data_IF_093622225596
#
_entry.id   IF_093622225596
#
_cell.length_a   1.000
_cell.length_b   1.000
_cell.length_c   1.000
_cell.angle_alpha   90.00
_cell.angle_beta   90.00
_cell.angle_gamma   90.00
#
_symmetry.space_group_name_H-M   'P 1'
#
loop_
_entity.id
_entity.type
_entity.pdbx_description
1 polymer ?
#
# COMPACT_ATOMS: atom_id res chain seq x y z
N UNK A 1 -13.66 21.68 -27.67
CA UNK A 1 -14.67 21.21 -26.88
C UNK A 1 -15.35 19.78 -27.35
N UNK A 2 -15.32 18.97 -26.28
CA UNK A 2 -14.72 18.78 -24.66
C UNK A 2 -14.19 18.18 -23.97
N UNK A 3 -13.56 18.76 -22.89
CA UNK A 3 -12.12 18.57 -22.05
C UNK A 3 -12.83 18.03 -20.64
N UNK A 4 -13.21 16.75 -20.55
CA UNK A 4 -13.41 16.18 -19.18
C UNK A 4 -13.27 14.59 -19.85
N UNK A 5 -12.57 13.83 -18.99
CA UNK A 5 -11.67 13.92 -17.52
C UNK A 5 -10.21 13.20 -17.73
N UNK A 6 -9.34 13.27 -17.88
CA UNK A 6 -8.47 13.23 -17.49
C UNK A 6 -8.15 12.79 -15.40
N UNK A 7 -9.31 12.16 -15.17
CA UNK A 7 -9.84 12.11 -13.76
C UNK A 7 -8.26 10.53 -14.02
N UNK A 8 -7.66 11.36 -12.59
CA UNK A 8 -6.75 9.95 -11.95
C UNK A 8 -7.68 9.11 -11.83
N UNK A 9 -7.18 7.79 -12.88
CA UNK A 9 -8.02 6.68 -12.59
C UNK A 9 -7.59 5.89 -10.91
N UNK A 10 -8.63 5.73 -10.09
CA UNK A 10 -8.14 5.22 -8.76
C UNK A 10 -7.83 4.01 -9.01
N UNK A 11 -6.46 3.73 -8.67
CA UNK A 11 -5.51 2.47 -8.35
C UNK A 11 -5.60 2.14 -6.92
N UNK A 12 -4.88 1.07 -6.70
CA UNK A 12 -4.69 0.37 -5.41
C UNK A 12 -3.85 0.91 -4.77
N UNK A 13 -2.71 1.92 -5.89
CA UNK A 13 -1.23 2.18 -4.85
C UNK A 13 -2.11 3.18 -4.20
N UNK A 14 -3.04 3.96 -4.38
CA UNK A 14 -3.78 4.83 -3.62
C UNK A 14 -3.99 4.72 -2.33
N UNK A 15 -4.95 3.44 -2.43
CA UNK A 15 -4.98 2.35 -1.15
C UNK A 15 -4.00 2.42 -0.65
N UNK A 16 -3.15 1.64 -0.87
CA UNK A 16 -1.27 1.67 -0.23
C UNK A 16 -1.10 2.68 0.45
N UNK A 17 -0.94 4.19 -0.51
CA UNK A 17 -0.67 5.14 0.32
C UNK A 17 -1.14 5.72 2.22
N UNK A 18 -2.44 5.16 1.01
CA UNK A 18 -3.52 5.76 2.48
C UNK A 18 -3.45 4.69 3.67
N UNK A 19 -3.35 3.78 3.39
CA UNK A 19 -3.32 2.99 4.82
C UNK A 19 -1.64 2.57 5.37
N UNK A 20 -0.92 3.05 4.55
CA UNK A 20 0.72 3.12 5.05
C UNK A 20 0.73 4.80 5.85
N UNK A 21 0.13 5.66 5.16
CA UNK A 21 -0.46 7.00 6.53
C UNK A 21 -0.86 6.61 7.91
N UNK A 22 -1.67 5.91 7.11
CA UNK A 22 -2.61 5.17 8.41
C UNK A 22 -1.78 4.95 9.80
N UNK A 23 -0.88 4.02 9.50
CA UNK A 23 0.53 3.83 9.73
C UNK A 23 1.34 4.38 10.47
N UNK A 24 2.09 5.30 9.85
CA UNK A 24 2.56 6.43 10.12
C UNK A 24 2.21 7.35 11.13
N UNK A 25 0.21 7.69 10.97
CA UNK A 25 -0.09 8.26 12.08
C UNK A 25 -0.59 7.30 13.41
N UNK A 26 -0.55 6.07 13.49
CA UNK A 26 -0.71 5.21 14.56
C UNK A 26 1.07 5.35 15.17
N UNK A 27 1.91 5.76 14.71
CA UNK A 27 3.23 5.66 15.24
C UNK A 27 4.06 4.82 15.21
N UNK A 28 4.03 3.69 13.91
CA UNK A 28 5.07 2.60 13.36
C UNK A 28 6.07 3.49 12.95
N UNK A 29 7.17 2.49 13.36
CA UNK A 29 8.41 2.86 13.06
C UNK A 29 8.64 1.99 11.66
N UNK A 30 7.88 0.91 11.32
CA UNK A 30 8.33 0.21 9.91
C UNK A 30 7.20 -0.77 9.40
N UNK A 31 6.86 -0.54 8.17
CA UNK A 31 5.72 -0.75 7.80
C UNK A 31 5.95 -1.51 6.27
N UNK A 32 5.37 -2.68 6.34
CA UNK A 32 5.43 -3.52 5.20
C UNK A 32 4.22 -3.94 4.46
N UNK A 33 4.61 -3.93 2.91
CA UNK A 33 3.96 -3.76 1.92
C UNK A 33 4.13 -5.00 1.55
N UNK A 34 2.93 -6.34 1.24
CA UNK A 34 3.11 -7.43 -0.03
C UNK A 34 2.75 -7.12 -0.60
N UNK A 35 2.77 -7.27 -2.11
CA UNK A 35 1.79 -7.63 -3.06
C UNK A 35 1.97 -9.33 -3.61
N UNK A 36 1.21 -10.46 -3.68
CA UNK A 36 1.33 -11.48 -4.15
C UNK A 36 0.17 -11.62 -4.95
N UNK A 37 0.36 -11.99 -6.30
CA UNK A 37 -0.08 -12.93 -7.47
C UNK A 37 -0.46 -13.79 -7.81
N UNK A 38 -1.17 -14.73 -7.73
CA UNK A 38 -0.99 -16.14 -7.94
C UNK A 38 -1.77 -16.55 -8.93
N UNK A 39 -1.75 -16.75 -10.23
CA UNK A 39 -2.32 -16.50 -11.60
C UNK A 39 -3.58 -18.23 -11.44
N UNK A 40 -2.41 -18.61 -11.08
CA UNK A 40 -3.39 -20.47 -11.05
C UNK A 40 -4.61 -20.26 -9.83
N UNK A 41 -4.76 -19.37 -9.49
CA UNK A 41 -5.89 -19.56 -8.04
C UNK A 41 -6.44 -17.83 -8.55
N UNK A 42 -6.13 -17.44 -9.21
CA UNK A 42 -6.96 -16.05 -9.78
C UNK A 42 -6.80 -15.40 -8.92
N UNK A 43 -5.57 -15.19 -8.04
CA UNK A 43 -5.89 -13.80 -6.80
C UNK A 43 -4.73 -12.75 -6.54
N UNK A 44 -5.11 -11.76 -6.76
CA UNK A 44 -4.01 -10.47 -6.32
C UNK A 44 -4.25 -10.16 -4.32
N UNK A 45 -2.74 -10.56 -3.66
CA UNK A 45 -3.06 -10.03 -2.22
C UNK A 45 -2.37 -8.82 -2.49
N UNK A 46 -3.32 -8.03 -1.30
CA UNK A 46 -2.35 -7.21 -0.78
C UNK A 46 -1.88 -6.96 0.21
N UNK A 47 -1.31 -7.00 1.04
CA UNK A 47 -0.74 -7.04 2.62
C UNK A 47 -0.19 -5.72 3.12
N UNK A 48 -0.64 -5.27 3.86
CA UNK A 48 0.04 -3.91 5.15
C UNK A 48 0.31 -4.52 5.96
N UNK A 49 1.42 -4.26 6.98
CA UNK A 49 1.68 -4.52 8.10
C UNK A 49 2.43 -3.17 8.92
N UNK A 50 2.50 -3.23 10.20
CA UNK A 50 2.94 -1.87 10.93
C UNK A 50 2.72 -2.24 12.44
N UNK A 51 4.07 -1.84 13.08
CA UNK A 51 4.67 -2.11 14.43
C UNK A 51 3.71 -0.82 15.25
N UNK A 52 2.89 0.03 14.67
CA UNK A 52 2.27 1.34 15.84
C UNK A 52 1.48 0.68 16.62
N UNK A 53 0.66 1.65 17.20
CA UNK A 53 -0.01 0.93 18.24
C UNK A 53 -1.15 0.18 19.08
N UNK A 54 -1.39 -0.15 17.46
CA UNK A 54 -2.28 -1.08 17.40
C UNK A 54 -4.38 -1.15 17.50
N UNK A 55 -4.74 -1.63 17.27
CA UNK A 55 -6.45 -1.37 17.75
C UNK A 55 -6.78 -2.26 19.00
N UNK A 56 -8.02 -1.78 19.22
CA UNK A 56 -8.40 -3.08 20.51
C UNK A 56 -9.84 -3.69 19.49
N UNK A 57 -10.75 -4.57 19.50
CA UNK A 57 -11.63 -5.12 19.05
C UNK A 57 -12.89 -4.06 18.33
N UNK A 58 -13.34 -3.25 20.05
CA UNK A 58 -14.54 -1.96 19.61
C UNK A 58 -13.73 -1.43 18.10
N UNK A 59 -12.51 -0.80 18.52
CA UNK A 59 -11.91 -0.12 17.17
C UNK A 59 -11.94 -0.50 16.11
N UNK A 60 -11.39 -1.76 15.81
CA UNK A 60 -11.76 -3.16 15.13
C UNK A 60 -12.80 -2.72 14.27
N UNK A 61 -14.03 -3.12 14.73
CA UNK A 61 -15.20 -2.55 14.18
C UNK A 61 -15.52 -1.18 13.83
N UNK A 62 -15.26 -0.30 14.48
CA UNK A 62 -15.69 1.12 14.37
C UNK A 62 -14.26 1.26 12.45
N UNK A 63 -13.16 0.79 12.56
CA UNK A 63 -12.62 1.33 11.51
C UNK A 63 -13.45 0.98 9.77
N UNK A 64 -13.90 0.29 10.36
CA UNK A 64 -14.80 -0.63 8.43
C UNK A 64 -15.98 0.28 8.37
N UNK A 65 -16.45 1.59 9.43
CA UNK A 65 -17.52 2.63 9.19
C UNK A 65 -16.49 3.87 8.41
N UNK A 66 -16.87 3.78 7.18
CA UNK A 66 -16.94 5.05 6.70
C UNK A 66 -16.82 6.21 7.58
N UNK A 67 -17.64 6.81 8.30
CA UNK A 67 -17.64 7.90 9.12
C UNK A 67 -16.68 8.28 10.35
N UNK A 68 -16.28 7.39 10.91
CA UNK A 68 -15.77 6.79 11.59
C UNK A 68 -13.74 7.24 11.86
N UNK A 69 -13.63 8.15 12.50
CA UNK A 69 -11.82 8.37 12.19
C UNK A 69 -11.39 9.05 13.46
N UNK A 70 -10.43 8.72 14.15
CA UNK A 70 -10.05 8.94 15.13
C UNK A 70 -9.09 10.11 14.91
N UNK A 71 -8.87 10.68 13.83
CA UNK A 71 -7.90 12.44 13.27
C UNK A 71 -8.70 13.52 13.69
N UNK A 72 -7.49 14.35 14.69
CA UNK A 72 -8.38 15.72 14.94
C UNK A 72 -8.90 16.41 13.80
N UNK A 73 -10.16 17.15 14.02
CA UNK A 73 -11.16 17.88 13.36
C UNK A 73 -10.43 18.70 11.82
N UNK A 74 -9.40 18.88 12.15
CA UNK A 74 -8.31 19.94 10.78
C UNK A 74 -7.55 19.09 10.13
N UNK A 75 -7.43 17.81 10.30
CA UNK A 75 -6.97 17.00 9.40
C UNK A 75 -7.60 15.74 8.95
N UNK A 76 -8.97 15.46 9.07
CA UNK A 76 -10.35 15.04 8.47
C UNK A 76 -10.00 15.09 6.88
N UNK A 77 -8.87 14.05 6.55
CA UNK A 77 -9.69 13.26 5.47
C UNK A 77 -10.55 12.07 6.10
N UNK A 78 -11.57 12.17 5.18
CA UNK A 78 -12.68 11.15 6.32
C UNK A 78 -12.15 9.77 5.96
N UNK A 79 -12.67 8.85 7.35
CA UNK A 79 -11.92 7.76 7.40
C UNK A 79 -11.69 6.41 6.79
N UNK A 80 -11.84 7.02 5.17
CA UNK A 80 -12.00 6.41 3.91
C UNK A 80 -10.91 5.37 3.64
N UNK A 81 -10.00 5.35 3.89
CA UNK A 81 -8.79 4.31 3.21
C UNK A 81 -9.24 2.88 3.92
N UNK A 82 -9.50 2.69 4.73
CA UNK A 82 -9.53 1.30 5.29
C UNK A 82 -11.66 0.58 4.69
N UNK A 83 -12.16 1.62 4.71
CA UNK A 83 -13.75 1.11 4.18
C UNK A 83 -13.62 0.81 2.45
N UNK A 84 -12.82 1.81 1.83
CA UNK A 84 -12.98 2.09 0.31
C UNK A 84 -11.98 0.46 -0.21
N UNK A 85 -10.73 0.21 0.34
CA UNK A 85 -9.89 -1.11 0.28
C UNK A 85 -10.87 -2.15 0.63
N UNK A 86 -11.77 -1.97 1.50
CA UNK A 86 -12.25 -3.40 1.84
C UNK A 86 -13.75 -3.09 0.85
N UNK A 87 -14.36 -2.26 0.38
CA UNK A 87 -15.18 -2.65 -0.65
C UNK A 87 -14.66 -2.72 -1.96
N UNK A 88 -13.56 -2.30 -1.85
CA UNK A 88 -12.52 -2.87 -3.43
C UNK A 88 -12.21 -4.12 -3.31
N UNK A 89 -11.97 -4.66 -2.45
CA UNK A 89 -12.06 -6.06 -2.00
C UNK A 89 -13.11 -7.17 -2.47
N UNK A 90 -14.20 -6.59 -0.98
CA UNK A 90 -15.34 -7.41 -1.67
C UNK A 90 -15.83 -7.19 -2.60
N UNK A 91 -16.42 -6.21 -3.83
CA UNK A 91 -16.51 -5.75 -4.93
C UNK A 91 -16.25 -6.84 -6.05
N UNK A 92 -15.26 -7.19 -5.78
CA UNK A 92 -13.98 -7.84 -6.77
C UNK A 92 -13.63 -9.63 -6.30
N UNK A 93 -15.30 -10.21 -5.94
CA UNK A 93 -15.01 -11.43 -5.32
C UNK A 93 -13.75 -11.89 -4.37
N UNK A 94 -13.49 -11.04 -4.18
CA UNK A 94 -12.02 -10.94 -2.63
C UNK A 94 -12.52 -10.83 -1.31
N UNK A 95 -11.74 -10.87 -0.48
CA UNK A 95 -12.06 -10.71 0.65
C UNK A 95 -10.90 -9.13 1.45
N UNK A 96 -11.70 -9.52 2.86
CA UNK A 96 -10.69 -7.74 3.67
C UNK A 96 -10.98 -8.25 5.16
N UNK A 97 -9.43 -8.56 5.86
CA UNK A 97 -9.08 -8.92 7.08
C UNK A 97 -8.51 -7.83 7.68
N UNK A 98 -8.86 -7.85 8.68
CA UNK A 98 -7.79 -6.34 9.54
C UNK A 98 -7.77 -7.80 11.21
N UNK A 99 -6.14 -7.63 11.21
CA UNK A 99 -5.79 -8.33 12.62
C UNK A 99 -4.83 -7.05 13.44
N UNK A 100 -5.47 -6.86 14.53
CA UNK A 100 -4.41 -5.70 15.69
C UNK A 100 -4.80 -6.15 16.77
N UNK A 101 -3.94 -5.68 17.53
CA UNK A 101 -3.66 -5.67 18.75
C UNK A 101 -3.25 -4.68 19.56
N UNK A 102 -3.69 -4.13 20.80
CA UNK A 102 -3.24 -2.72 21.50
C UNK A 102 -1.49 -2.92 21.97
N UNK A 103 -0.58 -2.29 21.55
CA UNK A 103 0.82 -2.31 21.40
C UNK A 103 1.59 -3.67 20.49
N UNK A 104 0.81 -3.93 19.28
CA UNK A 104 1.38 -5.04 18.58
C UNK A 104 1.58 -4.59 17.04
N UNK A 105 0.91 -3.39 16.48
CA UNK A 105 0.75 -3.50 15.20
C UNK A 105 -0.66 -3.54 14.58
N UNK A 106 -0.68 -3.33 13.34
CA UNK A 106 -2.15 -3.74 12.73
C UNK A 106 -1.70 -4.73 11.38
N UNK A 107 -2.03 -5.55 10.83
CA UNK A 107 -2.07 -5.99 9.86
C UNK A 107 -3.53 -6.11 9.62
N UNK A 108 -2.94 -5.31 7.75
CA UNK A 108 -4.65 -5.32 7.16
C UNK A 108 -4.85 -6.34 5.70
N UNK A 109 -5.23 -7.56 5.32
CA UNK A 109 -5.07 -8.35 4.03
C UNK A 109 -6.47 -7.84 3.07
N UNK A 110 -6.12 -7.15 1.94
CA UNK A 110 -7.07 -7.45 0.66
C UNK A 110 -6.76 -8.30 -0.56
N UNK A 111 -7.68 -9.46 -0.51
CA UNK A 111 -7.52 -10.23 -0.98
C UNK A 111 -8.79 -9.68 -2.62
N UNK A 112 -8.65 -10.02 -3.74
CA UNK A 112 -9.33 -9.64 -4.89
C UNK A 112 -9.19 -10.94 -5.69
N UNK A 113 -10.37 -11.53 -6.83
CA UNK A 113 -10.08 -11.60 -7.84
C UNK A 113 -9.27 -11.33 -8.82
N UNK A 114 -8.42 -11.65 -9.19
CA UNK A 114 -7.21 -10.95 -10.25
C UNK A 114 -7.53 -10.80 -11.83
N UNK A 115 -8.49 -11.15 -12.19
CA UNK A 115 -8.96 -11.37 -13.27
C UNK A 115 -10.31 -10.70 -13.25
N UNK A 116 -10.93 -10.01 -12.49
CA UNK A 116 -11.58 -9.49 -11.89
C UNK A 116 -11.92 -7.78 -12.99
N UNK A 117 -13.16 -8.32 -13.74
CA UNK A 117 -13.08 -6.57 -14.59
C UNK A 117 -13.04 -5.33 -13.79
N UNK A 118 -13.97 -5.33 -12.89
CA UNK A 118 -13.79 -4.30 -12.28
C UNK A 118 -12.68 -3.83 -10.87
N UNK A 119 -11.99 -5.03 -11.23
CA UNK A 119 -10.59 -4.60 -10.19
C UNK A 119 -9.66 -3.71 -10.70
N UNK A 120 -9.71 -2.62 -9.75
CA UNK A 120 -8.54 -1.82 -10.05
C UNK A 120 -7.51 -1.83 -10.33
N UNK A 121 -6.42 -1.71 -11.30
CA UNK A 121 -5.30 -1.22 -11.82
C UNK A 121 -4.17 -1.81 -10.64
N UNK A 122 -2.93 -1.99 -10.07
CA UNK A 122 -2.08 -1.85 -9.12
C UNK A 122 -1.38 -0.43 -8.97
N UNK A 123 -1.52 0.16 -9.83
CA UNK A 123 -0.91 2.07 -10.14
C UNK A 123 1.07 1.68 -10.14
N UNK A 124 1.08 3.32 -9.91
CA UNK A 124 2.77 3.27 -9.70
C UNK A 124 3.09 2.83 -8.23
N UNK A 125 3.31 1.74 -8.47
CA UNK A 125 4.01 1.83 -6.86
C UNK A 125 5.21 2.15 -6.19
N UNK A 126 6.35 2.49 -7.96
CA UNK A 126 7.40 2.80 -7.29
C UNK A 126 7.01 4.28 -7.20
N UNK A 127 6.18 4.76 -7.67
CA UNK A 127 6.09 6.36 -7.47
C UNK A 127 5.35 6.62 -5.68
N UNK A 128 4.59 5.54 -5.71
CA UNK A 128 3.74 4.99 -4.13
C UNK A 128 4.80 5.35 -2.97
N UNK A 129 5.85 4.31 -3.49
CA UNK A 129 7.12 4.06 -2.39
C UNK A 129 7.89 5.41 -2.45
N UNK A 130 8.33 5.79 -3.45
CA UNK A 130 8.97 7.32 -3.37
C UNK A 130 8.41 8.68 -2.72
N UNK A 131 7.26 8.57 -2.91
CA UNK A 131 6.45 8.96 -1.82
C UNK A 131 6.44 8.86 -0.43
N UNK A 132 6.06 7.98 -0.02
CA UNK A 132 6.22 7.53 1.04
C UNK A 132 7.83 7.56 2.21
N UNK A 133 8.96 7.02 1.39
CA UNK A 133 10.31 7.41 1.66
C UNK A 133 10.55 8.66 2.20
N UNK A 134 10.03 9.14 0.66
CA UNK A 134 10.57 10.89 0.73
C UNK A 134 9.99 11.89 1.91
N UNK A 135 8.34 11.51 2.58
CA UNK A 135 7.68 12.24 3.26
C UNK A 135 8.33 11.27 4.59
N UNK A 136 8.77 10.06 4.82
CA UNK A 136 9.29 9.73 6.01
C UNK A 136 10.43 9.31 6.39
N UNK A 137 11.64 9.55 5.77
CA UNK A 137 12.76 9.78 6.00
C UNK A 137 13.51 8.92 6.58
N UNK A 138 12.79 8.59 8.17
CA UNK A 138 13.71 8.05 8.84
C UNK A 138 12.57 6.98 9.57
N UNK A 139 11.06 6.27 8.63
CA UNK A 139 10.87 5.06 9.33
C UNK A 139 11.03 3.97 8.13
N UNK A 140 11.47 2.94 8.69
CA UNK A 140 11.29 1.99 7.45
C UNK A 140 10.50 1.34 6.69
N UNK A 141 10.36 0.85 5.57
CA UNK A 141 10.07 0.46 4.80
C UNK A 141 9.95 -0.55 4.06
N UNK A 142 9.71 -1.40 4.10
CA UNK A 142 9.77 -3.25 3.20
C UNK A 142 8.79 -3.42 1.97
N UNK A 143 9.37 -3.27 0.66
CA UNK A 143 8.30 -3.82 0.21
C UNK A 143 8.49 -5.08 -0.24
N UNK A 144 7.55 -6.19 -0.59
CA UNK A 144 7.75 -7.89 -1.54
C UNK A 144 6.54 -7.63 -2.64
N UNK A 145 7.18 -8.17 -3.29
CA UNK A 145 6.44 -8.57 -4.48
C UNK A 145 6.44 -9.61 -4.96
N UNK A 146 5.57 -10.64 -5.39
CA UNK A 146 5.50 -12.07 -5.52
C UNK A 146 4.57 -12.27 -6.63
N UNK A 147 5.03 -13.38 -7.66
CA UNK A 147 4.11 -13.25 -8.56
C UNK A 147 4.52 -15.08 -9.18
N UNK A 148 4.02 -16.45 -9.34
CA UNK A 148 4.97 -17.40 -10.31
C UNK A 148 6.35 -17.85 -10.37
N UNK A 149 6.77 -17.75 -9.27
CA UNK A 149 8.05 -18.16 -8.69
C UNK A 149 8.90 -16.88 -9.00
N UNK A 150 8.60 -15.40 -9.31
CA UNK A 150 9.51 -14.52 -9.38
C UNK A 150 8.99 -13.67 -7.65
N UNK A 151 10.26 -13.14 -7.34
CA UNK A 151 10.28 -12.42 -6.05
C UNK A 151 11.00 -10.60 -6.68
N UNK A 152 10.76 -9.94 -5.81
CA UNK A 152 11.08 -8.56 -5.68
C UNK A 152 11.01 -8.13 -4.42
N UNK A 153 12.17 -7.71 -3.95
CA UNK A 153 11.93 -7.03 -2.26
C UNK A 153 13.10 -5.42 -2.12
N UNK A 154 12.38 -4.60 -1.54
CA UNK A 154 13.14 -3.57 -1.08
C UNK A 154 12.86 -3.34 0.34
N UNK A 155 13.90 -3.51 1.09
CA UNK A 155 14.27 -2.76 2.56
C UNK A 155 14.83 -2.00 2.76
N UNK A 156 14.04 -0.52 3.06
CA UNK A 156 14.94 0.59 3.50
C UNK A 156 16.10 0.95 4.32
N UNK A 157 15.89 -0.05 5.42
CA UNK A 157 16.50 -0.01 6.38
C UNK A 157 17.71 -0.56 5.76
N UNK A 158 17.70 -1.49 5.25
CA UNK A 158 19.33 -2.27 4.49
C UNK A 158 20.14 -0.93 3.26
N UNK A 159 18.74 -0.63 2.40
CA UNK A 159 19.23 0.57 1.73
C UNK A 159 20.07 2.04 2.32
N UNK A 160 19.65 2.25 3.56
CA UNK A 160 20.07 3.56 3.81
C UNK A 160 21.43 2.87 4.74
N UNK A 161 21.48 1.75 4.92
CA UNK A 161 23.10 1.43 5.17
C UNK A 161 23.77 1.28 3.81
N UNK A 162 23.30 0.99 2.88
CA UNK A 162 24.15 1.17 1.70
C UNK A 162 24.47 2.46 1.52
N UNK A 163 23.56 3.19 1.47
CA UNK A 163 23.81 4.94 1.52
C UNK A 163 24.84 5.53 2.36
N UNK A 164 25.54 4.96 3.18
CA UNK A 164 26.78 5.12 4.43
C UNK A 164 26.76 7.06 4.52
N UNK A 165 25.27 7.25 4.78
CA UNK A 165 25.03 8.68 5.01
C UNK A 165 25.03 9.37 4.17
N UNK A 166 24.46 8.90 2.88
CA UNK A 166 23.55 9.60 2.11
C UNK A 166 21.73 9.78 2.48
N UNK A 167 21.40 10.81 2.78
CA UNK A 167 19.88 10.73 3.08
C UNK A 167 19.14 10.02 1.99
N UNK A 168 18.52 9.03 2.43
CA UNK A 168 17.33 8.61 1.63
C UNK A 168 16.12 9.05 0.75
N UNK A 169 16.49 10.24 1.32
CA UNK A 169 15.13 10.84 0.64
C UNK A 169 15.33 11.80 -0.33
N UNK A 170 17.00 12.36 -0.92
CA UNK A 170 17.17 13.13 -1.85
C UNK A 170 16.65 12.82 -3.26
N UNK A 171 16.15 13.47 -4.16
CA UNK A 171 15.29 13.48 -5.13
C UNK A 171 16.06 12.41 -6.14
N UNK A 172 17.37 12.41 -6.36
CA UNK A 172 17.91 11.54 -7.26
C UNK A 172 17.81 10.10 -6.63
N UNK A 173 18.08 9.78 -5.27
CA UNK A 173 17.50 8.59 -4.57
C UNK A 173 16.29 8.10 -4.39
N UNK A 174 15.31 8.90 -4.35
CA UNK A 174 14.17 8.98 -4.52
C UNK A 174 13.76 8.11 -6.26
N UNK A 175 14.40 8.77 -7.01
CA UNK A 175 13.86 8.53 -8.50
C UNK A 175 14.46 6.93 -8.88
N UNK A 176 16.04 6.81 -8.47
CA UNK A 176 16.23 5.42 -8.75
C UNK A 176 15.75 4.62 -7.65
N UNK A 177 15.25 4.59 -6.67
CA UNK A 177 14.34 3.77 -5.66
C UNK A 177 12.79 3.70 -6.95
N UNK A 178 12.00 4.38 -7.37
CA UNK A 178 11.37 4.12 -8.31
C UNK A 178 11.39 3.52 -9.20
N UNK A 179 12.43 4.20 -10.15
CA UNK A 179 12.64 3.03 -11.30
C UNK A 179 13.08 1.99 -11.41
N UNK A 180 13.89 1.58 -10.44
CA UNK A 180 14.51 0.06 -9.62
C UNK A 180 12.86 -0.70 -9.77
N UNK A 181 12.60 -0.12 -8.81
CA UNK A 181 10.58 -1.05 -8.34
C UNK A 181 9.76 -0.79 -9.57
N UNK A 182 9.76 -0.03 -10.64
CA UNK A 182 8.98 -0.19 -11.39
C UNK A 182 9.54 -0.53 -12.34
N UNK A 183 10.86 -0.60 -12.88
CA UNK A 183 11.50 -1.58 -13.67
C UNK A 183 11.30 -2.84 -13.58
N UNK A 184 11.38 -3.64 -12.24
CA UNK A 184 11.66 -4.83 -11.80
C UNK A 184 10.12 -5.06 -12.11
N UNK A 185 8.88 -4.48 -11.19
CA UNK A 185 7.66 -5.07 -11.55
C UNK A 185 6.90 -5.29 -12.71
N UNK A 186 7.49 -4.17 -13.86
CA UNK A 186 7.13 -4.54 -15.43
C UNK A 186 7.18 -5.66 -15.70
N UNK A 187 6.18 -6.20 -16.26
CA UNK A 187 6.21 -7.46 -16.99
C UNK A 187 5.61 -8.53 -16.46
N UNK A 188 6.23 -8.70 -14.88
CA UNK A 188 6.60 -9.64 -13.99
C UNK A 188 4.96 -9.59 -13.15
N UNK A 189 4.61 -8.25 -12.51
CA UNK A 189 3.11 -8.02 -11.82
C UNK A 189 2.55 -7.05 -12.32
N UNK A 190 2.46 -5.91 -13.18
CA UNK A 190 2.18 -5.57 -14.15
C UNK A 190 1.81 -6.08 -15.43
N UNK A 191 0.81 -6.90 -15.87
CA UNK A 191 0.64 -7.50 -16.62
C UNK A 191 0.52 -6.59 -17.91
N UNK A 192 1.39 -6.82 -19.22
CA UNK A 192 1.40 -6.45 -20.53
C UNK A 192 -0.29 -6.36 -21.22
N UNK A 193 -1.21 -6.20 -20.60
CA UNK A 193 -2.65 -6.14 -21.19
C UNK A 193 -3.05 -4.70 -20.86
N UNK A 194 -1.99 -4.00 -19.61
CA UNK A 194 -2.82 -2.74 -19.45
C UNK A 194 -1.90 -1.50 -20.05
N UNK A 195 -2.54 -1.37 -21.72
CA UNK A 195 -1.89 -0.15 -22.73
C UNK A 195 -3.77 0.10 -23.34
#
# INVERSE_FOLDING_TARGET
MERWSDGVMEDLSLHILDIAENSIDAGASRVEIRITVIVTDDRLTLTISDNGKGMDAETIEMVKDPFFSTKPVRKKKFGLGIPLLAQAAEECNGAFLIESHPGRGTVITAAFQNSHIDRKPLGDIGATMAVLIGGHPYMDFLLSCERDGFSYKLDTSELKKELQGVPVNLPDVLKLIKEDINSALKGEIYNSGEA
#
